data_IF_647742907566
#
_entry.id   IF_647742907566
#
_cell.length_a   1.000
_cell.length_b   1.000
_cell.length_c   1.000
_cell.angle_alpha   90.00
_cell.angle_beta   90.00
_cell.angle_gamma   90.00
#
_symmetry.space_group_name_H-M   'P 1'
#
loop_
_entity.id
_entity.type
_entity.pdbx_description
1 polymer ?
#
# COMPACT_ATOMS: atom_id res chain seq x y z
N UNK A 1 18.15 -2.28 24.68
CA UNK A 1 18.29 -3.72 23.77
C UNK A 1 18.02 -3.65 22.76
N UNK A 2 19.13 -3.57 21.77
CA UNK A 2 19.21 -3.83 20.64
C UNK A 2 18.50 -5.57 19.93
N UNK A 3 17.17 -5.12 19.48
CA UNK A 3 16.71 -6.47 19.01
C UNK A 3 16.31 -6.37 17.64
N UNK A 4 16.67 -7.66 17.21
CA UNK A 4 16.56 -7.59 15.09
C UNK A 4 15.31 -8.36 15.36
N UNK A 5 14.80 -7.88 14.28
CA UNK A 5 13.29 -8.03 13.53
C UNK A 5 13.49 -8.63 12.26
N UNK A 6 13.50 -10.09 12.48
CA UNK A 6 13.01 -10.56 11.20
C UNK A 6 11.56 -10.71 10.33
N UNK A 7 11.93 -10.15 9.31
CA UNK A 7 10.61 -10.23 8.19
C UNK A 7 10.76 -11.46 7.63
N UNK A 8 9.12 -11.64 7.09
CA UNK A 8 9.34 -12.80 5.90
C UNK A 8 10.12 -13.25 4.56
N UNK A 9 10.36 -14.02 3.75
CA UNK A 9 11.44 -13.95 3.17
C UNK A 9 10.38 -13.98 1.91
N UNK A 10 11.10 -12.82 1.13
CA UNK A 10 10.42 -11.85 0.11
C UNK A 10 11.41 -12.12 -0.56
N UNK A 11 10.84 -12.38 -2.43
CA UNK A 11 11.30 -12.01 -3.79
C UNK A 11 12.45 -10.70 -3.60
N UNK A 12 11.99 -9.90 -2.89
CA UNK A 12 12.21 -8.20 -3.38
C UNK A 12 13.00 -7.87 -2.03
N UNK A 13 13.87 -6.92 -1.60
CA UNK A 13 14.53 -6.33 -0.71
C UNK A 13 13.60 -5.56 0.21
N UNK A 14 12.93 -4.66 -1.04
CA UNK A 14 11.97 -3.78 -0.17
C UNK A 14 10.63 -4.49 0.63
N UNK A 15 10.29 -5.25 0.06
CA UNK A 15 9.32 -6.47 0.37
C UNK A 15 10.11 -6.88 2.08
N UNK A 16 10.67 -7.40 1.92
CA UNK A 16 12.06 -7.85 3.02
C UNK A 16 11.72 -6.88 4.71
N UNK A 17 12.21 -5.75 3.95
CA UNK A 17 12.63 -4.64 4.90
C UNK A 17 11.27 -4.16 5.99
N UNK A 18 9.97 -4.15 4.68
CA UNK A 18 8.30 -3.97 5.05
C UNK A 18 7.95 -5.18 6.19
N UNK A 19 8.23 -6.07 5.54
CA UNK A 19 7.78 -7.32 6.38
C UNK A 19 8.68 -6.95 8.07
N UNK A 20 9.82 -7.12 7.81
CA UNK A 20 10.91 -6.87 8.78
C UNK A 20 10.47 -5.71 9.85
N UNK A 21 10.21 -4.52 9.45
CA UNK A 21 9.65 -3.33 9.91
C UNK A 21 7.69 -3.52 10.39
N UNK A 22 7.22 -4.62 9.77
CA UNK A 22 5.99 -4.51 10.30
C UNK A 22 6.15 -5.76 11.75
N UNK A 23 7.18 -6.54 11.70
CA UNK A 23 7.01 -7.80 12.52
C UNK A 23 7.65 -6.49 14.20
N UNK A 24 8.24 -5.54 13.97
CA UNK A 24 8.45 -4.83 14.69
C UNK A 24 7.70 -3.65 15.10
N UNK A 25 6.97 -3.25 14.22
CA UNK A 25 5.44 -2.70 14.44
C UNK A 25 4.42 -3.58 15.59
N UNK A 26 4.04 -4.63 14.87
CA UNK A 26 3.49 -5.79 16.04
C UNK A 26 4.03 -6.06 17.00
N UNK A 27 5.42 -6.02 17.50
CA UNK A 27 6.18 -6.67 18.94
C UNK A 27 5.56 -4.89 19.59
N UNK A 28 5.84 -3.95 19.18
CA UNK A 28 6.07 -2.81 20.10
C UNK A 28 4.38 -2.02 20.39
N UNK A 29 3.25 -2.82 19.51
CA UNK A 29 1.98 -2.51 19.56
C UNK A 29 2.09 -3.63 20.94
N UNK A 30 2.60 -5.17 20.96
CA UNK A 30 1.81 -6.13 21.95
C UNK A 30 2.75 -5.75 23.68
N UNK A 31 3.55 -4.85 23.01
CA UNK A 31 4.81 -4.67 24.79
C UNK A 31 3.69 -3.58 24.96
N UNK A 32 3.54 -2.50 24.30
CA UNK A 32 2.54 -1.67 25.18
C UNK A 32 1.30 -2.02 25.31
N UNK A 33 0.99 -3.04 24.89
CA UNK A 33 -0.66 -3.45 25.82
C UNK A 33 0.13 -4.63 27.00
N UNK A 34 1.08 -4.69 26.97
CA UNK A 34 1.72 -5.34 28.43
C UNK A 34 1.73 -4.30 29.15
N UNK A 35 1.64 -3.01 28.89
CA UNK A 35 1.96 -2.25 30.03
C UNK A 35 0.43 -1.33 30.50
N UNK A 36 -0.61 -1.88 29.94
CA UNK A 36 -2.23 -1.72 29.97
C UNK A 36 -2.91 -3.26 30.76
N UNK A 37 -2.89 -3.39 31.72
CA UNK A 37 -4.11 -4.37 32.55
C UNK A 37 -5.30 -4.76 31.98
N UNK A 38 -5.15 -6.09 31.44
CA UNK A 38 -6.41 -6.50 31.20
C UNK A 38 -7.15 -6.48 29.37
N UNK A 39 -6.75 -7.61 28.62
CA UNK A 39 -7.42 -7.60 27.58
C UNK A 39 -7.07 -9.18 27.09
N UNK A 40 -7.10 -10.27 27.97
CA UNK A 40 -7.18 -11.82 27.35
C UNK A 40 -7.69 -12.18 26.08
N UNK A 41 -8.52 -11.31 25.89
CA UNK A 41 -9.35 -11.83 24.54
C UNK A 41 -8.89 -11.11 23.18
N UNK A 42 -7.81 -10.27 23.14
CA UNK A 42 -7.25 -9.80 21.95
C UNK A 42 -6.03 -10.21 21.82
N UNK A 43 -5.26 -10.73 22.83
CA UNK A 43 -3.78 -12.06 22.37
C UNK A 43 -4.22 -12.75 21.61
N UNK A 44 -5.85 -13.97 22.23
CA UNK A 44 -5.93 -14.90 22.01
C UNK A 44 -6.45 -14.86 20.13
N UNK A 45 -7.10 -13.25 20.11
CA UNK A 45 -7.28 -13.63 18.48
C UNK A 45 -6.38 -12.64 17.66
N UNK A 46 -4.98 -12.26 18.03
CA UNK A 46 -3.86 -11.47 17.46
C UNK A 46 -3.25 -12.69 17.25
N UNK A 47 -3.03 -13.96 17.83
CA UNK A 47 -2.61 -15.10 17.95
C UNK A 47 -3.09 -16.44 16.98
N UNK A 48 -4.73 -16.35 17.03
CA UNK A 48 -5.36 -16.84 15.78
C UNK A 48 -5.26 -16.34 14.71
N UNK A 49 -5.05 -14.92 14.54
CA UNK A 49 -4.84 -14.32 13.00
C UNK A 49 -3.29 -14.87 12.65
N UNK A 50 -2.03 -14.52 13.17
CA UNK A 50 -0.88 -15.11 13.04
C UNK A 50 -1.04 -16.71 12.78
N UNK A 51 -1.73 -17.87 13.02
CA UNK A 51 -1.84 -18.84 12.74
C UNK A 51 -2.39 -19.32 11.19
N UNK A 52 -3.91 -18.24 10.82
CA UNK A 52 -4.08 -18.02 9.46
C UNK A 52 -3.16 -17.77 8.25
N UNK A 53 -2.49 -16.48 8.84
CA UNK A 53 -1.30 -16.36 7.86
C UNK A 53 -0.49 -17.10 7.41
N UNK A 54 0.10 -18.10 8.77
CA UNK A 54 0.80 -19.56 8.29
C UNK A 54 0.85 -20.14 7.55
N UNK A 55 -0.97 -20.82 7.73
CA UNK A 55 -1.80 -21.76 7.45
C UNK A 55 -1.76 -21.38 5.53
N UNK A 56 -1.92 -20.19 5.34
CA UNK A 56 -1.87 -19.70 3.98
C UNK A 56 -0.69 -19.86 3.33
N UNK A 57 0.55 -19.84 3.77
CA UNK A 57 1.64 -19.89 3.53
C UNK A 57 2.11 -21.17 3.25
N UNK A 58 1.86 -22.16 3.16
CA UNK A 58 2.19 -23.54 3.20
C UNK A 58 1.51 -24.31 2.09
N UNK A 59 0.45 -23.77 0.83
CA UNK A 59 -0.03 -23.97 -0.14
C UNK A 59 0.77 -23.91 -1.14
N UNK A 60 1.47 -24.55 -1.70
CA UNK A 60 2.39 -24.51 -2.94
C UNK A 60 3.82 -23.88 -3.11
N UNK A 61 3.97 -24.91 -3.56
CA UNK A 61 5.93 -24.64 -4.50
C UNK A 61 4.89 -26.03 -5.51
N UNK A 62 4.47 -25.78 -6.31
CA UNK A 62 4.73 -26.65 -7.85
C UNK A 62 5.75 -26.58 -8.21
N UNK A 63 6.28 -27.76 -9.01
CA UNK A 63 7.73 -27.92 -9.83
C UNK A 63 6.82 -27.59 -11.05
N UNK A 64 7.98 -26.82 -11.82
CA UNK A 64 7.78 -26.16 -13.69
C UNK A 64 8.49 -27.09 -14.16
N UNK A 65 7.80 -28.36 -14.43
CA UNK A 65 8.28 -29.60 -15.48
C UNK A 65 7.49 -29.23 -16.89
N UNK A 66 8.01 -28.95 -17.99
CA UNK A 66 7.86 -29.31 -19.15
C UNK A 66 6.42 -30.03 -19.82
N UNK A 67 5.49 -29.46 -20.44
CA UNK A 67 5.93 -29.74 -22.19
C UNK A 67 5.44 -28.94 -22.95
N UNK A 68 5.49 -29.28 -24.17
CA UNK A 68 5.04 -28.42 -25.98
C UNK A 68 3.67 -28.34 -26.01
N UNK A 69 3.47 -27.33 -26.81
CA UNK A 69 2.90 -27.59 -28.21
C UNK A 69 1.30 -27.42 -28.05
N UNK A 70 0.58 -26.50 -28.97
CA UNK A 70 -0.34 -26.44 -29.73
C UNK A 70 -1.96 -26.23 -28.83
N UNK A 71 -2.78 -25.69 -29.56
CA UNK A 71 -3.09 -24.72 -30.32
C UNK A 71 -4.65 -24.18 -30.36
N UNK A 72 -5.48 -22.93 -30.13
CA UNK A 72 -6.29 -22.35 -30.46
C UNK A 72 -7.97 -23.43 -30.02
N UNK A 73 -9.24 -22.66 -29.25
CA UNK A 73 -10.14 -22.25 -29.76
C UNK A 73 -11.01 -21.68 -28.20
N UNK A 74 -11.75 -20.46 -29.12
CA UNK A 74 -12.34 -19.91 -28.27
C UNK A 74 -13.92 -20.31 -28.48
N UNK A 75 -14.76 -20.01 -27.38
CA UNK A 75 -16.62 -20.25 -27.51
C UNK A 75 -17.04 -19.90 -26.49
N UNK A 76 -17.44 -18.95 -26.07
CA UNK A 76 -18.26 -18.70 -25.04
C UNK A 76 -19.25 -19.35 -24.72
N UNK A 77 -19.92 -19.37 -22.97
CA UNK A 77 -21.00 -18.88 -22.56
C UNK A 77 -21.28 -18.79 -20.68
N UNK A 78 -21.74 -17.69 -20.95
CA UNK A 78 -22.21 -17.58 -19.32
C UNK A 78 -23.43 -18.54 -18.64
N UNK A 79 -23.22 -19.08 -17.17
CA UNK A 79 -24.38 -18.99 -15.86
C UNK A 79 -24.12 -18.17 -15.52
N UNK A 80 -24.79 -17.41 -14.82
CA UNK A 80 -23.92 -16.70 -13.24
C UNK A 80 -24.00 -18.22 -11.84
N UNK A 81 -23.92 -17.18 -10.95
CA UNK A 81 -23.94 -18.05 -9.50
C UNK A 81 -22.66 -18.82 -8.73
N UNK A 82 -22.20 -17.84 -8.06
CA UNK A 82 -21.62 -18.49 -6.96
C UNK A 82 -20.54 -17.22 -6.40
N UNK A 83 -21.73 -16.14 -5.47
CA UNK A 83 -20.34 -15.88 -5.16
C UNK A 83 -19.62 -15.82 -3.64
N UNK A 84 -18.69 -15.63 -3.95
CA UNK A 84 -17.59 -16.42 -3.17
C UNK A 84 -16.11 -16.40 -3.67
N UNK A 85 -15.84 -15.60 -4.84
CA UNK A 85 -14.37 -15.21 -4.99
C UNK A 85 -13.99 -13.56 -4.49
N UNK A 86 -14.23 -13.36 -3.53
CA UNK A 86 -14.30 -11.53 -3.65
C UNK A 86 -13.60 -10.96 -2.52
N UNK A 87 -12.53 -12.01 -1.44
CA UNK A 87 -12.04 -11.66 -0.64
C UNK A 87 -10.86 -11.71 -0.05
N UNK A 88 -10.04 -11.64 -1.93
CA UNK A 88 -8.36 -12.02 -1.97
C UNK A 88 -7.83 -10.20 -2.51
N UNK A 89 -8.27 -9.67 -3.00
CA UNK A 89 -8.08 -8.95 -3.61
C UNK A 89 -7.90 -7.73 -2.41
N UNK A 90 -8.40 -7.27 -1.01
CA UNK A 90 -8.78 -6.35 -0.25
C UNK A 90 -8.19 -6.09 0.84
N UNK A 91 -6.59 -6.98 0.75
CA UNK A 91 -5.68 -7.01 1.77
C UNK A 91 -4.70 -6.85 1.49
N UNK A 92 -4.43 -6.22 0.08
CA UNK A 92 -3.39 -5.33 -0.42
C UNK A 92 -3.76 -3.41 0.38
N UNK A 93 -4.78 -3.66 0.73
CA UNK A 93 -5.42 -2.21 0.17
C UNK A 93 -5.61 -1.23 1.68
N UNK A 94 -4.35 -1.69 2.62
CA UNK A 94 -4.79 -1.15 3.31
C UNK A 94 -2.69 -0.39 3.60
N UNK A 95 -2.17 -0.35 2.88
CA UNK A 95 -1.14 1.07 2.21
C UNK A 95 -1.85 1.94 2.19
N UNK A 96 -2.45 2.96 3.08
CA UNK A 96 -3.49 3.80 2.32
C UNK A 96 -2.48 5.18 1.88
N UNK A 97 -3.01 4.92 0.38
CA UNK A 97 -1.53 5.41 -0.82
C UNK A 97 -1.94 6.85 0.04
N UNK A 98 -0.81 7.76 -0.26
CA UNK A 98 -0.45 9.16 0.02
C UNK A 98 -1.41 9.91 -0.88
N UNK A 99 -1.69 9.63 -2.30
CA UNK A 99 -2.54 10.07 -3.06
C UNK A 99 -4.09 9.97 -2.51
N UNK A 100 -4.31 9.01 -1.81
CA UNK A 100 -5.91 8.88 -1.43
C UNK A 100 -5.77 10.17 -0.18
N UNK A 101 -4.67 10.00 0.70
CA UNK A 101 -4.69 10.72 2.31
C UNK A 101 -4.96 12.32 1.67
N UNK A 102 -3.87 12.74 0.52
CA UNK A 102 -4.06 13.86 -0.24
C UNK A 102 -5.34 14.09 -0.39
N UNK A 103 -6.15 13.38 -1.15
CA UNK A 103 -7.05 13.57 -1.97
C UNK A 103 -8.42 14.48 -0.68
N UNK A 104 -8.54 12.94 0.30
CA UNK A 104 -9.09 12.89 1.49
C UNK A 104 -8.79 13.96 2.14
N UNK A 105 -7.74 14.52 2.32
CA UNK A 105 -7.65 15.43 3.67
C UNK A 105 -8.14 17.45 2.96
N UNK A 106 -7.81 17.52 1.68
CA UNK A 106 -8.50 18.75 0.55
C UNK A 106 -9.53 18.08 0.82
N UNK A 107 -10.49 17.19 0.72
CA UNK A 107 -11.97 17.48 0.52
C UNK A 107 -12.69 17.53 1.93
N UNK A 108 -11.94 17.37 2.90
CA UNK A 108 -12.32 17.46 4.18
C UNK A 108 -12.18 19.12 4.73
N UNK A 109 -11.03 19.68 4.42
CA UNK A 109 -10.85 20.82 4.45
C UNK A 109 -11.26 21.73 3.30
N UNK A 110 -12.06 21.80 2.56
CA UNK A 110 -11.87 21.94 1.07
C UNK A 110 -12.54 23.52 1.35
N UNK A 111 -12.96 23.54 2.64
CA UNK A 111 -13.49 25.42 3.15
C UNK A 111 -12.82 26.46 3.30
N UNK A 112 -11.71 25.78 3.92
CA UNK A 112 -10.20 26.76 4.25
C UNK A 112 -9.46 26.67 3.15
N UNK A 113 -9.70 26.32 2.31
CA UNK A 113 -8.42 27.07 0.73
C UNK A 113 -9.50 27.00 -0.74
N UNK A 114 -10.01 28.80 -0.25
CA UNK A 114 -10.80 29.42 -1.14
C UNK A 114 -10.10 29.18 -2.56
N UNK A 115 -10.64 29.05 -3.93
CA UNK A 115 -10.36 28.32 -4.72
C UNK A 115 -9.59 26.93 -5.43
N UNK A 116 -10.20 26.45 -4.44
CA UNK A 116 -10.44 25.02 -5.24
C UNK A 116 -11.75 24.32 -5.95
N UNK A 117 -11.27 23.67 -6.94
CA UNK A 117 -12.21 23.58 -7.92
C UNK A 117 -13.00 22.33 -6.92
N UNK A 118 -13.54 21.57 -8.08
CA UNK A 118 -13.66 20.58 -7.89
C UNK A 118 -13.12 19.15 -7.15
N UNK A 119 -13.09 18.25 -6.26
CA UNK A 119 -11.87 17.87 -5.35
C UNK A 119 -11.36 16.66 -6.73
N UNK A 120 -11.28 16.18 -7.57
CA UNK A 120 -10.78 15.66 -8.73
C UNK A 120 -9.57 16.34 -9.87
N UNK A 121 -10.35 18.31 -9.84
CA UNK A 121 -9.62 19.07 -9.78
C UNK A 121 -8.11 19.98 -8.88
N UNK A 122 -8.72 19.52 -8.00
CA UNK A 122 -7.79 20.02 -7.05
C UNK A 122 -6.34 19.81 -6.68
N UNK A 123 -5.86 18.77 -7.42
CA UNK A 123 -4.33 18.28 -7.30
C UNK A 123 -4.16 17.90 -9.05
N UNK A 124 -3.48 18.27 -9.18
CA UNK A 124 -2.72 18.00 -10.63
C UNK A 124 -1.16 17.08 -10.11
N UNK A 125 -1.21 15.86 -10.74
CA UNK A 125 0.09 15.50 -11.48
C UNK A 125 0.58 15.15 -12.21
N UNK A 126 2.06 15.55 -12.38
CA UNK A 126 3.10 15.05 -13.57
C UNK A 126 4.45 14.41 -12.99
N UNK A 127 4.86 13.11 -13.91
CA UNK A 127 5.64 12.87 -13.45
C UNK A 127 6.29 12.54 -15.00
N UNK A 128 7.81 12.85 -15.00
CA UNK A 128 8.40 12.61 -15.63
C UNK A 128 9.81 12.22 -15.71
N UNK A 129 10.13 11.05 -16.32
CA UNK A 129 11.33 9.83 -16.89
C UNK A 129 12.50 11.06 -16.81
N UNK A 130 13.70 11.32 -15.54
CA UNK A 130 14.51 11.58 -15.57
C UNK A 130 15.88 10.84 -15.97
N UNK A 131 15.92 9.70 -16.48
CA UNK A 131 17.05 9.23 -16.92
C UNK A 131 17.37 7.83 -16.11
N UNK A 132 17.87 6.49 -16.78
CA UNK A 132 18.26 5.61 -16.28
C UNK A 132 17.16 4.81 -15.74
N UNK A 133 15.51 5.04 -16.34
CA UNK A 133 14.30 4.41 -15.93
C UNK A 133 13.94 4.84 -14.68
N UNK A 134 14.39 6.34 -14.23
CA UNK A 134 13.90 6.95 -12.70
C UNK A 134 13.01 8.12 -13.26
N UNK A 135 12.17 8.20 -12.61
CA UNK A 135 11.16 9.07 -12.79
C UNK A 135 11.11 10.05 -11.47
N UNK A 136 10.93 11.17 -11.50
CA UNK A 136 10.59 12.21 -10.81
C UNK A 136 8.98 12.90 -11.09
N UNK A 137 8.23 12.59 -9.98
CA UNK A 137 6.99 13.33 -9.88
C UNK A 137 6.78 15.15 -8.99
N UNK A 138 5.70 15.37 -9.54
CA UNK A 138 5.09 16.76 -8.58
C UNK A 138 4.11 16.82 -8.83
N UNK A 139 2.95 17.31 -7.64
CA UNK A 139 1.82 17.59 -7.77
C UNK A 139 1.64 18.91 -7.21
N UNK A 140 0.76 19.62 -7.87
CA UNK A 140 -0.07 20.67 -8.07
C UNK A 140 -0.82 21.03 -6.94
N UNK A 141 -1.06 21.56 -5.91
CA UNK A 141 -2.44 21.48 -5.17
C UNK A 141 -3.03 23.16 -6.36
N UNK A 142 -3.86 22.84 -7.18
CA UNK A 142 -5.01 23.91 -7.91
C UNK A 142 -5.45 24.81 -7.07
N UNK A 143 -5.30 26.19 -7.11
CA UNK A 143 -5.84 27.01 -6.26
C UNK A 143 -4.88 27.83 -5.51
N UNK A 144 -4.02 26.52 -4.76
CA UNK A 144 -2.57 27.54 -3.52
C UNK A 144 -1.60 28.14 -4.16
N UNK A 145 -1.59 27.48 -5.89
CA UNK A 145 -0.04 28.09 -6.58
C UNK A 145 1.08 27.35 -6.07
N UNK A 146 0.63 26.29 -5.08
CA UNK A 146 1.69 25.36 -4.60
C UNK A 146 2.16 24.03 -5.23
N UNK A 147 3.43 23.57 -5.37
CA UNK A 147 3.79 22.35 -5.96
C UNK A 147 4.91 21.46 -5.42
N UNK A 148 4.95 20.26 -4.80
CA UNK A 148 5.78 20.07 -4.35
C UNK A 148 6.02 18.76 -4.99
N UNK A 149 7.53 18.49 -5.22
CA UNK A 149 8.24 17.68 -6.13
C UNK A 149 9.02 16.64 -4.79
N UNK A 150 8.51 15.24 -5.62
CA UNK A 150 8.74 13.71 -4.43
C UNK A 150 10.32 13.97 -5.31
N UNK A 151 10.80 12.80 -4.79
CA UNK A 151 12.46 12.17 -4.74
C UNK A 151 12.05 11.81 -6.16
N UNK A 152 13.33 10.76 -6.62
CA UNK A 152 13.42 9.85 -7.53
C UNK A 152 13.35 8.36 -7.47
N UNK A 153 12.77 8.06 -7.75
CA UNK A 153 12.43 6.85 -8.00
C UNK A 153 12.64 5.55 -9.44
N UNK A 154 12.84 4.55 -8.82
CA UNK A 154 12.67 3.69 -10.42
C UNK A 154 10.79 3.28 -10.66
N UNK A 155 10.08 3.54 -9.92
CA UNK A 155 9.19 3.05 -9.92
C UNK A 155 8.03 4.82 -10.31
N UNK A 156 7.61 5.20 -11.12
CA UNK A 156 6.42 5.85 -11.76
C UNK A 156 5.44 6.59 -10.61
N UNK A 157 4.99 5.48 -9.94
CA UNK A 157 3.73 5.74 -8.55
C UNK A 157 4.75 6.02 -7.16
N UNK A 158 5.91 5.42 -7.21
CA UNK A 158 6.56 5.52 -6.41
C UNK A 158 6.82 6.79 -6.13
N UNK A 159 7.18 7.44 -7.14
CA UNK A 159 7.67 9.01 -7.33
C UNK A 159 6.15 10.05 -7.02
N UNK A 160 5.16 9.62 -7.53
CA UNK A 160 4.00 10.11 -6.73
C UNK A 160 3.76 10.06 -5.93
N UNK A 161 3.77 8.87 -5.01
CA UNK A 161 2.68 8.92 -3.34
C UNK A 161 3.94 9.63 -2.91
N UNK A 162 5.39 9.68 -3.02
CA UNK A 162 6.39 10.49 -2.21
C UNK A 162 6.09 12.17 -2.48
N UNK A 163 5.46 12.60 -3.82
CA UNK A 163 5.08 13.86 -3.74
C UNK A 163 3.60 14.02 -3.40
N UNK A 164 3.03 13.23 -2.98
CA UNK A 164 2.13 13.40 -2.23
C UNK A 164 1.74 13.49 -0.96
N UNK A 165 3.11 12.39 -0.32
CA UNK A 165 3.54 12.65 1.02
C UNK A 165 3.94 13.96 1.38
N UNK A 166 5.05 14.56 0.76
CA UNK A 166 5.27 16.33 0.69
C UNK A 166 3.99 17.01 0.78
N UNK A 167 3.29 17.27 -0.17
CA UNK A 167 2.22 18.17 0.09
C UNK A 167 1.01 17.46 1.16
N UNK A 168 1.13 16.63 1.29
CA UNK A 168 0.76 16.12 2.92
C UNK A 168 1.18 16.41 3.67
N UNK A 169 2.64 17.16 4.04
CA UNK A 169 3.42 17.12 5.16
C UNK A 169 2.96 18.62 5.52
N UNK A 170 3.14 19.56 4.57
CA UNK A 170 3.23 21.18 3.93
C UNK A 170 1.74 21.27 5.00
N UNK A 171 0.59 20.36 4.15
CA UNK A 171 -0.88 20.90 5.26
C UNK A 171 -0.85 20.24 6.72
N UNK A 172 0.33 20.07 6.89
CA UNK A 172 0.53 19.58 8.73
C UNK A 172 0.91 20.42 9.32
N UNK A 173 1.70 21.34 8.79
CA UNK A 173 3.07 22.16 9.51
C UNK A 173 2.28 23.53 9.18
#
# INVERSE_FOLDING_TARGET
DEREFVGGVCSRKVDAEQSAAWTACVFLQLHQHQHHQHEPQLQERLQQQWQQVQERQVLQPQPLNQLHGREVHASQSCTADSSRGLRILETAQQCVSWKNKLQEWIQEHRSELPGLGTPAQALLYRAAEVGNQRFEATVEIVGTGRTFRGGVFHRKVEAEQDAARQACLWLRS
#
